data_IF_034275175093
#
_entry.id   IF_034275175093
#
_cell.length_a   1.000
_cell.length_b   1.000
_cell.length_c   1.000
_cell.angle_alpha   90.00
_cell.angle_beta   90.00
_cell.angle_gamma   90.00
#
_symmetry.space_group_name_H-M   'P 1'
#
loop_
_entity.id
_entity.type
_entity.pdbx_description
1 polymer ?
#
# COMPACT_ATOMS: atom_id res chain seq x y z
N UNK A 1 -0.55 10.17 28.48
CA UNK A 1 -0.14 10.11 27.17
C UNK A 1 0.97 11.00 26.63
N UNK A 2 2.05 10.56 27.15
CA UNK A 2 3.42 11.38 26.69
C UNK A 2 3.74 11.96 24.99
N UNK A 3 3.60 13.46 25.19
CA UNK A 3 3.34 14.36 23.88
C UNK A 3 5.23 13.75 22.87
N UNK A 4 5.79 13.57 23.56
CA UNK A 4 6.97 12.86 22.41
C UNK A 4 6.97 11.58 22.10
N UNK A 5 5.94 10.81 22.89
CA UNK A 5 5.24 9.44 22.07
C UNK A 5 4.45 10.28 20.83
N UNK A 6 3.46 11.26 20.79
CA UNK A 6 2.80 11.22 20.06
C UNK A 6 3.50 12.13 19.10
N UNK A 7 4.24 12.93 19.43
CA UNK A 7 5.57 13.15 18.24
C UNK A 7 6.10 12.35 17.31
N UNK A 8 6.26 11.32 17.55
CA UNK A 8 7.04 9.52 17.20
C UNK A 8 5.94 9.38 16.47
N UNK A 9 4.72 9.00 16.62
CA UNK A 9 3.70 8.42 15.96
C UNK A 9 3.28 9.27 14.73
N UNK A 10 3.34 10.63 14.91
CA UNK A 10 3.03 11.62 13.59
C UNK A 10 4.47 11.12 12.40
N UNK A 11 5.46 10.86 12.80
CA UNK A 11 6.74 10.48 12.07
C UNK A 11 6.88 9.30 11.60
N UNK A 12 6.22 8.41 12.63
CA UNK A 12 6.14 6.79 11.91
C UNK A 12 4.80 7.08 10.96
N UNK A 13 3.29 7.51 11.31
CA UNK A 13 2.42 7.61 9.99
C UNK A 13 2.92 8.79 8.69
N UNK A 14 3.59 9.43 8.87
CA UNK A 14 3.59 10.38 7.48
C UNK A 14 4.88 9.09 6.94
N UNK A 15 5.78 8.40 7.72
CA UNK A 15 6.48 7.62 6.95
C UNK A 15 5.94 6.31 6.12
N UNK A 16 5.05 5.44 7.12
CA UNK A 16 4.32 4.94 6.46
C UNK A 16 3.09 5.20 5.55
N UNK A 17 2.76 6.56 4.93
CA UNK A 17 1.81 7.07 4.57
C UNK A 17 3.09 7.20 2.74
N UNK A 18 4.28 7.67 2.98
CA UNK A 18 5.07 7.72 2.09
C UNK A 18 5.46 6.26 1.18
N UNK A 19 5.70 5.71 2.34
CA UNK A 19 6.03 4.42 1.83
C UNK A 19 5.07 3.51 1.45
N UNK A 20 3.64 3.62 1.89
CA UNK A 20 2.72 3.19 0.73
C UNK A 20 1.82 3.77 -0.56
N UNK A 21 2.25 5.35 -0.69
CA UNK A 21 1.95 5.91 -1.53
C UNK A 21 3.27 5.51 -2.86
N UNK A 22 4.61 5.05 -2.58
CA UNK A 22 5.15 4.95 -3.09
C UNK A 22 5.26 3.36 -3.96
N UNK A 23 4.98 2.59 -2.95
CA UNK A 23 4.65 1.39 -3.59
C UNK A 23 3.62 1.22 -4.34
N UNK A 24 2.52 1.83 -4.04
CA UNK A 24 1.26 2.19 -5.10
C UNK A 24 1.90 2.31 -6.23
N UNK A 25 2.59 3.67 -6.67
CA UNK A 25 3.09 4.17 -7.89
C UNK A 25 3.85 3.05 -8.60
N UNK A 26 5.44 2.15 -7.90
CA UNK A 26 5.67 0.92 -8.57
C UNK A 26 5.18 0.16 -9.06
N UNK A 27 4.26 0.15 -8.77
CA UNK A 27 3.01 -1.21 -9.16
C UNK A 27 2.72 -0.60 -9.84
N UNK A 28 1.72 0.49 -10.22
CA UNK A 28 1.15 0.69 -11.09
C UNK A 28 2.44 1.12 -12.23
N UNK A 29 3.44 1.55 -12.26
CA UNK A 29 4.66 1.56 -13.45
C UNK A 29 5.10 0.37 -13.89
N UNK A 30 4.14 -1.03 -13.42
CA UNK A 30 4.36 -2.00 -13.87
C UNK A 30 6.13 -2.47 -13.41
N UNK A 31 6.44 -1.84 -11.99
CA UNK A 31 7.65 -2.72 -11.57
C UNK A 31 7.03 -3.25 -10.69
N UNK A 32 8.42 -4.56 -10.52
CA UNK A 32 8.44 -5.77 -9.47
C UNK A 32 7.91 -5.12 -7.91
N UNK A 33 7.14 -5.03 -7.23
CA UNK A 33 6.75 -4.52 -5.81
C UNK A 33 6.45 -6.07 -4.62
N UNK A 34 7.27 -5.69 -4.00
CA UNK A 34 6.92 -7.06 -2.76
C UNK A 34 6.49 -6.79 -1.97
N UNK A 35 5.56 -7.23 -1.20
CA UNK A 35 4.81 -7.00 -0.09
C UNK A 35 5.94 -6.47 1.46
N UNK A 36 5.81 -5.52 2.48
CA UNK A 36 6.82 -5.42 2.83
C UNK A 36 5.97 -6.37 4.13
N UNK A 37 5.25 -6.86 3.97
CA UNK A 37 4.77 -8.23 5.59
C UNK A 37 5.20 -9.47 5.22
N UNK A 38 5.00 -10.12 3.71
CA UNK A 38 4.96 -11.34 3.70
C UNK A 38 6.82 -11.72 2.40
N UNK A 39 6.68 -10.96 1.86
CA UNK A 39 8.08 -10.66 0.92
C UNK A 39 7.48 -11.16 -0.33
N UNK A 40 6.20 -11.64 -0.53
CA UNK A 40 5.66 -11.77 -1.90
C UNK A 40 5.31 -11.03 -3.39
N UNK A 41 5.22 -11.36 -4.19
CA UNK A 41 5.38 -9.98 -5.49
C UNK A 41 3.66 -9.97 -4.84
N UNK A 42 3.51 -8.28 -5.14
CA UNK A 42 2.11 -7.14 -5.26
C UNK A 42 1.85 -7.62 -6.44
N UNK A 43 0.80 -8.01 -6.66
CA UNK A 43 -0.47 -8.44 -7.83
C UNK A 43 -1.15 -6.97 -8.09
N UNK A 44 -1.37 -6.48 -8.92
CA UNK A 44 -2.63 -5.30 -9.25
C UNK A 44 -3.51 -6.21 -9.95
N UNK A 45 -4.50 -6.54 -9.14
CA UNK A 45 -6.17 -6.52 -9.94
C UNK A 45 -6.88 -5.13 -10.53
N UNK A 46 -6.75 -5.33 -12.10
CA UNK A 46 -7.27 -4.43 -12.83
C UNK A 46 -8.94 -4.60 -12.36
N UNK A 47 -9.28 -3.44 -12.35
CA UNK A 47 -11.47 -3.13 -12.30
C UNK A 47 -11.85 -3.93 -13.37
N UNK A 48 -12.71 -5.00 -13.42
CA UNK A 48 -13.47 -5.84 -13.82
C UNK A 48 -15.23 -5.26 -13.52
N UNK A 49 -15.93 -4.86 -13.97
CA UNK A 49 -17.58 -4.64 -14.18
C UNK A 49 -17.89 -4.14 -13.07
N UNK A 50 -17.14 -3.19 -12.86
CA UNK A 50 -17.37 -2.00 -11.52
C UNK A 50 -17.24 -1.68 -10.47
N UNK A 51 -16.14 -2.98 -10.94
CA UNK A 51 -15.53 -3.26 -8.89
C UNK A 51 -14.11 -2.10 -9.17
N UNK A 52 -13.83 -1.54 -8.13
CA UNK A 52 -12.31 -1.12 -8.20
C UNK A 52 -11.21 -1.58 -8.25
N UNK A 53 -9.91 -0.84 -8.91
CA UNK A 53 -8.58 -1.44 -9.22
C UNK A 53 -8.32 -1.95 -7.29
N UNK A 54 -7.70 -2.98 -7.35
CA UNK A 54 -6.92 -3.27 -6.17
C UNK A 54 -5.50 -3.56 -6.15
N UNK A 55 -4.64 -3.23 -5.20
CA UNK A 55 -3.06 -3.44 -5.05
C UNK A 55 -3.35 -4.71 -4.21
N UNK A 56 -3.32 -6.18 -3.97
CA UNK A 56 -3.26 -7.38 -2.73
C UNK A 56 -2.06 -8.17 -3.33
N UNK A 57 -1.80 -9.16 -2.58
CA UNK A 57 -0.79 -10.02 -2.20
C UNK A 57 -0.93 -11.21 -1.95
N UNK A 58 -0.95 -12.50 -2.55
CA UNK A 58 -1.25 -13.50 -2.47
C UNK A 58 -1.79 -14.19 -0.98
N UNK A 59 -1.08 -13.19 -0.19
CA UNK A 59 -1.48 -13.72 1.25
C UNK A 59 -2.96 -12.83 1.96
N UNK A 60 -3.22 -12.08 1.32
CA UNK A 60 -3.97 -10.82 2.18
C UNK A 60 -3.14 -9.43 3.00
N UNK A 61 -1.46 -9.69 3.09
CA UNK A 61 -1.27 -8.52 3.92
C UNK A 61 -1.15 -6.87 3.71
N UNK A 62 -1.63 -7.42 2.06
CA UNK A 62 -1.32 -5.87 1.36
C UNK A 62 -2.70 -6.13 0.72
N UNK A 63 -3.87 -5.06 0.97
CA UNK A 63 -4.84 -5.24 0.36
C UNK A 63 -5.40 -3.51 -0.20
N UNK A 64 -5.06 -3.00 -1.23
CA UNK A 64 -5.47 -0.80 -1.42
C UNK A 64 -6.31 -1.70 -2.73
N UNK A 65 -7.54 -0.43 -1.93
CA UNK A 65 -8.44 -0.41 -2.94
C UNK A 65 -7.79 1.09 -3.47
N UNK A 66 -7.93 1.70 -5.15
CA UNK A 66 -7.80 1.95 -5.52
C UNK A 66 -8.85 2.72 -6.35
N UNK A 67 -9.45 3.79 -5.65
CA UNK A 67 -10.05 4.68 -6.81
C UNK A 67 -9.77 4.98 -7.85
N UNK A 68 -10.10 4.73 -8.86
CA UNK A 68 -10.02 5.48 -10.60
C UNK A 68 -10.39 6.50 -11.33
N UNK A 69 -11.00 7.40 -10.31
CA UNK A 69 -12.11 8.40 -11.01
C UNK A 69 -12.09 9.07 -11.61
#
# INVERSE_FOLDING_TARGET
MDLQQIKQLNKQTAKSYNDQKALIKRVLMGKPAKCPNCQQSLQFLAPQDGSVAKITCAKGCTDIELDLS
#
